data_IF_894611619976
#
_entry.id   IF_894611619976
#
_cell.length_a   1.000
_cell.length_b   1.000
_cell.length_c   1.000
_cell.angle_alpha   90.00
_cell.angle_beta   90.00
_cell.angle_gamma   90.00
#
_symmetry.space_group_name_H-M   'P 1'
#
loop_
_entity.id
_entity.type
_entity.pdbx_description
1 polymer ?
#
# COMPACT_ATOMS: atom_id res chain seq x y z
N UNK A 1 0.80 1.99 -8.88
CA UNK A 1 1.85 2.66 -8.57
C UNK A 1 1.68 2.42 -6.82
N UNK A 2 2.81 3.04 -5.80
CA UNK A 2 2.92 2.92 -4.41
C UNK A 2 2.82 4.72 -4.38
N UNK A 3 1.80 4.88 -3.56
CA UNK A 3 1.93 6.03 -3.01
C UNK A 3 1.73 6.39 -1.53
N UNK A 4 2.74 7.03 -1.24
CA UNK A 4 3.24 7.58 0.60
C UNK A 4 2.12 8.68 0.41
N UNK A 5 1.73 8.40 1.61
CA UNK A 5 0.45 9.24 2.44
C UNK A 5 1.27 10.21 3.68
N UNK A 6 1.75 11.36 3.59
CA UNK A 6 2.95 12.25 4.40
C UNK A 6 1.70 12.56 5.12
N UNK A 7 0.73 12.61 5.61
CA UNK A 7 -0.31 12.96 6.42
C UNK A 7 -0.31 11.92 7.79
N UNK A 8 0.27 10.62 7.01
CA UNK A 8 -0.52 9.26 8.24
C UNK A 8 0.90 8.93 8.51
N UNK A 9 0.95 8.17 9.89
CA UNK A 9 2.42 8.32 10.53
C UNK A 9 1.83 6.37 11.00
N UNK A 10 2.89 6.01 10.68
CA UNK A 10 2.39 4.23 11.65
C UNK A 10 3.98 3.61 11.79
N UNK A 11 3.90 3.39 13.49
CA UNK A 11 5.29 2.42 13.79
C UNK A 11 5.66 1.27 13.04
N UNK A 12 6.78 0.64 13.22
CA UNK A 12 6.92 -0.48 13.03
C UNK A 12 7.71 -0.72 13.53
N UNK A 13 7.68 -2.01 14.11
CA UNK A 13 8.11 -3.56 15.00
C UNK A 13 8.49 -4.17 14.16
N UNK A 14 9.52 -5.37 13.89
CA UNK A 14 9.86 -6.32 13.19
C UNK A 14 9.37 -6.36 11.50
N UNK A 15 8.19 -7.27 11.76
CA UNK A 15 7.36 -7.48 10.48
C UNK A 15 6.10 -6.89 10.79
N UNK A 16 5.45 -6.38 11.73
CA UNK A 16 4.40 -5.62 12.53
C UNK A 16 4.24 -4.45 11.99
N UNK A 17 3.49 -3.82 11.31
CA UNK A 17 3.22 -2.29 11.56
C UNK A 17 1.92 -1.93 12.01
N UNK A 18 1.74 -0.56 12.84
CA UNK A 18 0.55 -0.35 13.53
C UNK A 18 -0.42 0.42 12.38
N UNK A 19 -2.00 0.88 12.88
CA UNK A 19 -2.27 1.65 11.98
C UNK A 19 -1.90 2.43 11.73
N UNK A 20 -2.56 3.68 10.53
CA UNK A 20 -2.28 4.59 10.33
C UNK A 20 -2.77 5.93 11.09
N UNK A 21 -2.46 6.46 11.73
CA UNK A 21 -2.06 7.37 13.01
C UNK A 21 -1.72 9.25 12.23
N UNK A 22 -2.81 10.16 12.89
CA UNK A 22 -2.52 11.42 12.46
C UNK A 22 -1.41 12.10 12.67
N UNK A 23 -0.55 11.43 14.05
CA UNK A 23 0.69 11.87 13.95
C UNK A 23 1.43 11.36 14.62
N UNK A 24 2.92 11.34 14.95
CA UNK A 24 3.90 10.55 15.64
C UNK A 24 3.47 10.09 16.89
N UNK A 25 2.91 11.20 17.52
CA UNK A 25 2.94 11.05 19.42
C UNK A 25 1.45 10.00 19.21
N UNK A 26 0.21 10.01 18.45
CA UNK A 26 -0.66 9.22 18.29
C UNK A 26 -0.26 7.66 17.89
N UNK A 27 0.82 7.45 16.98
CA UNK A 27 1.89 6.22 16.58
C UNK A 27 2.67 5.81 17.96
N UNK A 28 3.09 6.65 18.60
CA UNK A 28 4.05 6.29 19.82
C UNK A 28 2.90 5.64 21.00
N UNK A 29 1.71 5.99 21.29
CA UNK A 29 0.51 6.05 21.91
C UNK A 29 0.02 4.73 21.72
N UNK A 30 -0.10 4.37 20.30
CA UNK A 30 -0.91 3.18 19.81
C UNK A 30 0.37 2.03 19.78
N UNK A 31 1.67 2.46 19.15
CA UNK A 31 2.80 1.18 19.63
C UNK A 31 2.70 0.37 21.16
N UNK A 32 2.80 1.99 22.19
CA UNK A 32 2.98 1.43 23.83
C UNK A 32 1.52 0.96 23.97
N UNK A 33 0.14 0.70 23.51
CA UNK A 33 -0.92 0.05 23.67
C UNK A 33 -0.83 -1.25 23.30
N UNK A 34 -0.26 -1.34 21.99
CA UNK A 34 0.09 -2.71 21.12
C UNK A 34 0.91 -3.85 22.30
N UNK A 35 2.02 -2.87 22.98
CA UNK A 35 3.26 -3.35 23.92
C UNK A 35 2.91 -3.88 25.06
N UNK A 36 2.00 -3.26 25.75
CA UNK A 36 0.50 -3.50 27.10
C UNK A 36 0.48 -4.73 27.07
N UNK A 37 -0.47 -5.12 25.83
CA UNK A 37 -1.23 -6.34 25.17
C UNK A 37 -0.41 -7.73 25.19
N UNK A 38 0.82 -7.78 24.60
CA UNK A 38 2.01 -8.39 24.36
C UNK A 38 2.56 -8.89 25.76
N UNK A 39 2.47 -7.90 26.50
CA UNK A 39 3.09 -8.20 28.08
C UNK A 39 2.11 -8.67 29.38
N UNK A 40 0.57 -8.46 29.04
CA UNK A 40 -0.47 -9.20 30.00
C UNK A 40 0.30 -10.65 29.87
N UNK A 41 0.08 -11.78 29.93
CA UNK A 41 0.14 -12.68 29.98
C UNK A 41 1.15 -13.30 31.30
N UNK A 42 2.20 -12.37 31.16
CA UNK A 42 3.48 -12.75 32.55
C UNK A 42 2.76 -12.50 34.02
N UNK A 43 1.93 -13.09 34.52
CA UNK A 43 1.90 -13.24 35.90
C UNK A 43 3.11 -13.12 36.77
N UNK A 44 3.79 -11.96 37.21
CA UNK A 44 5.18 -11.95 38.27
C UNK A 44 4.42 -10.55 38.80
N UNK A 45 4.46 -10.43 40.17
CA UNK A 45 4.57 -9.45 40.78
C UNK A 45 5.80 -9.22 40.76
N UNK A 46 6.99 -8.97 39.81
CA UNK A 46 7.71 -8.21 39.40
C UNK A 46 8.12 -8.54 37.86
N UNK A 47 7.20 -7.39 36.98
CA UNK A 47 7.31 -7.27 35.58
C UNK A 47 8.69 -7.17 35.45
N UNK A 48 9.23 -8.27 34.05
CA UNK A 48 10.22 -8.07 33.63
C UNK A 48 10.84 -7.18 33.23
N UNK A 49 10.92 -5.96 33.76
CA UNK A 49 11.69 -4.86 33.50
C UNK A 49 13.31 -5.09 34.48
N UNK A 50 13.89 -6.03 33.72
CA UNK A 50 15.26 -5.99 33.59
C UNK A 50 15.37 -5.71 32.09
N UNK A 51 15.41 -3.96 32.39
CA UNK A 51 16.13 -2.92 31.99
C UNK A 51 15.45 -2.69 30.41
N UNK A 52 14.59 -3.30 29.90
CA UNK A 52 14.13 -2.85 28.54
C UNK A 52 13.29 -1.75 28.53
N UNK A 53 13.56 -0.65 28.39
CA UNK A 53 13.24 1.18 28.97
C UNK A 53 13.04 1.06 27.21
N UNK A 54 11.69 0.77 26.30
CA UNK A 54 11.53 1.24 25.33
C UNK A 54 11.79 2.39 24.96
N UNK A 55 13.12 2.62 24.83
CA UNK A 55 13.41 4.35 24.33
C UNK A 55 13.24 4.84 23.19
N UNK A 56 12.41 3.65 22.48
CA UNK A 56 12.74 4.58 20.88
C UNK A 56 11.73 3.59 20.03
N UNK A 57 11.19 3.87 18.98
CA UNK A 57 10.25 3.25 18.23
C UNK A 57 10.48 3.71 16.51
N UNK A 58 10.70 2.36 15.81
CA UNK A 58 10.77 3.14 14.55
C UNK A 58 9.31 3.44 13.76
N UNK A 59 9.19 4.58 13.01
CA UNK A 59 7.75 5.38 12.44
C UNK A 59 8.03 5.58 11.18
N UNK A 60 7.33 5.52 10.52
CA UNK A 60 7.26 6.04 9.00
C UNK A 60 5.99 6.18 8.35
N UNK A 61 5.64 6.39 7.20
CA UNK A 61 4.36 6.70 6.12
C UNK A 61 3.96 5.50 5.78
N UNK A 62 2.58 5.26 5.55
CA UNK A 62 1.90 4.15 4.65
C UNK A 62 2.48 4.54 3.72
N UNK A 63 2.31 3.45 2.75
CA UNK A 63 2.41 3.96 1.26
C UNK A 63 1.19 2.32 0.68
N UNK A 64 0.20 3.35 -0.29
CA UNK A 64 -0.89 2.12 -0.65
C UNK A 64 -0.55 1.97 -1.92
N UNK A 65 -1.18 0.67 -2.65
CA UNK A 65 -1.12 0.73 -3.78
C UNK A 65 -2.18 1.47 -4.25
N UNK A 66 -2.44 2.30 -5.33
CA UNK A 66 -2.77 2.85 -6.33
C UNK A 66 -3.00 1.93 -7.83
N UNK A 67 -4.08 1.15 -8.08
CA UNK A 67 -3.93 0.48 -9.57
C UNK A 67 -3.59 1.43 -10.88
N UNK A 68 -3.07 0.79 -11.55
CA UNK A 68 -2.95 1.68 -13.39
C UNK A 68 -3.15 0.32 -14.00
N UNK A 69 -3.84 1.18 -14.97
CA UNK A 69 -3.87 0.05 -16.30
C UNK A 69 -3.55 0.26 -16.99
N UNK A 70 -2.15 -0.80 -17.70
CA UNK A 70 -1.38 -0.91 -18.74
C UNK A 70 -2.50 -0.60 -20.15
N UNK A 71 -2.41 -0.27 -20.72
CA UNK A 71 -2.74 -0.22 -22.24
C UNK A 71 -2.20 -0.81 -23.65
N UNK A 72 -0.92 -0.82 -23.07
CA UNK A 72 -0.34 -2.01 -23.93
C UNK A 72 -0.98 -3.53 -23.86
N UNK A 73 -0.58 -3.84 -22.35
CA UNK A 73 -1.44 -5.12 -21.76
C UNK A 73 -2.80 -5.32 -22.24
N UNK A 74 -3.41 -4.53 -22.23
CA UNK A 74 -4.87 -4.34 -22.71
C UNK A 74 -4.81 -5.03 -24.33
N UNK A 75 -4.21 -3.59 -24.85
CA UNK A 75 -4.42 -3.71 -26.64
C UNK A 75 -3.77 -5.43 -26.90
N UNK A 76 -2.68 -6.19 -25.98
CA UNK A 76 -2.03 -7.58 -26.28
C UNK A 76 -2.96 -8.38 -26.20
N UNK A 77 -3.85 -8.21 -24.86
CA UNK A 77 -5.05 -9.16 -24.46
C UNK A 77 -6.31 -9.81 -25.34
N UNK A 78 -6.59 -7.87 -26.39
CA UNK A 78 -8.07 -8.20 -27.10
C UNK A 78 -7.60 -8.45 -28.12
N UNK A 79 -6.27 -9.12 -28.91
CA UNK A 79 -5.51 -9.02 -30.22
C UNK A 79 -5.28 -10.64 -29.61
N UNK A 80 -4.92 -11.23 -28.80
CA UNK A 80 -4.45 -12.62 -28.28
C UNK A 80 -5.09 -13.21 -27.90
N UNK A 81 -6.49 -12.75 -27.29
CA UNK A 81 -7.72 -13.67 -26.31
C UNK A 81 -8.41 -13.40 -26.91
N UNK A 82 -9.34 -12.50 -27.50
CA UNK A 82 -10.49 -11.75 -27.59
C UNK A 82 -10.53 -11.37 -28.84
N UNK A 83 -10.17 -11.55 -29.82
CA UNK A 83 -9.94 -11.18 -31.35
C UNK A 83 -10.68 -12.82 -31.63
N UNK A 84 -11.84 -12.76 -32.29
CA UNK A 84 -12.48 -13.99 -33.01
C UNK A 84 -11.57 -14.61 -34.03
N UNK A 85 -11.70 -16.25 -33.33
CA UNK A 85 -10.96 -17.32 -34.41
C UNK A 85 -10.83 -16.72 -35.98
N UNK A 86 -12.09 -16.60 -36.10
CA UNK A 86 -12.84 -16.52 -37.27
C UNK A 86 -12.76 -15.19 -38.45
N UNK A 87 -12.06 -14.46 -37.70
CA UNK A 87 -11.51 -13.21 -38.11
C UNK A 87 -9.70 -13.10 -37.88
N UNK A 88 -9.72 -14.27 -37.11
CA UNK A 88 -8.05 -13.63 -36.32
C UNK A 88 -7.03 -13.69 -37.71
N UNK A 89 -7.22 -14.85 -38.27
CA UNK A 89 -6.19 -15.02 -39.64
C UNK A 89 -6.39 -13.63 -40.76
N UNK A 90 -7.08 -13.13 -40.79
CA UNK A 90 -7.32 -11.89 -41.99
C UNK A 90 -6.89 -10.61 -40.64
N UNK A 91 -6.71 -10.59 -39.99
CA UNK A 91 -6.27 -9.08 -38.70
C UNK A 91 -4.57 -9.29 -38.33
N UNK A 92 -4.48 -9.44 -39.07
CA UNK A 92 -2.91 -9.67 -38.74
C UNK A 92 -1.94 -8.38 -38.41
N UNK A 93 -2.79 -7.13 -39.55
CA UNK A 93 -2.00 -5.22 -39.26
C UNK A 93 -3.33 -5.18 -38.25
N UNK A 94 -4.07 -5.51 -37.44
CA UNK A 94 -4.97 -4.88 -36.64
C UNK A 94 -4.17 -4.85 -35.28
N UNK A 95 -4.21 -3.20 -34.81
CA UNK A 95 -3.34 -2.58 -33.83
C UNK A 95 -1.82 -2.63 -33.82
N UNK A 96 -1.33 -2.95 -34.88
CA UNK A 96 0.06 -3.48 -34.94
C UNK A 96 0.65 -2.31 -34.58
N UNK A 97 0.63 -1.11 -34.95
CA UNK A 97 1.19 -0.01 -35.17
C UNK A 97 0.75 1.43 -33.99
N UNK A 98 0.30 0.67 -33.17
CA UNK A 98 -0.17 2.10 -32.34
C UNK A 98 0.69 2.63 -31.86
N UNK A 99 0.60 4.25 -31.54
CA UNK A 99 1.68 5.21 -31.37
C UNK A 99 1.65 5.11 -29.40
N UNK A 100 2.78 5.19 -29.45
CA UNK A 100 3.16 4.94 -28.02
C UNK A 100 2.10 6.23 -27.17
N UNK A 101 2.29 7.42 -27.92
CA UNK A 101 1.19 8.62 -27.41
C UNK A 101 -0.31 8.14 -26.86
N UNK A 102 -0.78 7.33 -27.81
CA UNK A 102 -2.42 6.81 -27.91
C UNK A 102 -2.55 5.41 -26.27
N UNK A 103 -1.17 4.63 -26.76
CA UNK A 103 -0.76 3.83 -25.75
C UNK A 103 -0.86 4.67 -23.78
N UNK A 104 -0.23 5.83 -24.10
CA UNK A 104 -0.19 6.51 -22.69
C UNK A 104 -1.76 6.82 -22.48
N UNK A 105 -2.18 7.52 -23.74
CA UNK A 105 -3.74 8.07 -23.74
C UNK A 105 -5.31 6.50 -23.40
N UNK A 106 -4.98 5.81 -23.87
CA UNK A 106 -5.33 4.78 -23.67
C UNK A 106 -5.30 4.55 -22.26
N UNK A 107 -4.05 4.25 -21.51
CA UNK A 107 -3.75 3.73 -20.13
C UNK A 107 -4.47 4.87 -19.06
N UNK A 108 -4.39 6.01 -19.27
CA UNK A 108 -4.77 7.00 -18.59
C UNK A 108 -6.37 6.77 -17.97
N UNK A 109 -6.64 6.73 -19.57
CA UNK A 109 -8.41 7.01 -19.36
C UNK A 109 -8.92 5.55 -19.25
N UNK A 110 -8.06 4.47 -19.20
CA UNK A 110 -8.53 3.25 -18.79
C UNK A 110 -8.33 2.91 -17.13
N UNK A 111 -7.26 3.65 -16.47
CA UNK A 111 -6.96 4.15 -15.18
C UNK A 111 -8.07 4.64 -14.05
N UNK A 112 -8.47 5.46 -15.29
CA UNK A 112 -9.59 6.50 -14.49
C UNK A 112 -10.85 5.73 -14.25
N UNK A 113 -11.23 5.04 -15.50
CA UNK A 113 -12.57 4.18 -15.33
C UNK A 113 -12.12 2.99 -14.50
N UNK A 114 -11.09 2.68 -14.58
CA UNK A 114 -11.31 0.99 -13.71
C UNK A 114 -11.18 1.89 -11.84
N UNK A 115 -10.16 2.94 -11.43
CA UNK A 115 -10.11 3.54 -10.23
C UNK A 115 -11.89 3.80 -9.73
N UNK A 116 -12.49 4.14 -10.56
CA UNK A 116 -14.40 4.86 -10.76
C UNK A 116 -14.98 3.78 -10.42
N UNK A 117 -14.52 2.59 -10.67
CA UNK A 117 -15.51 1.33 -11.17
C UNK A 117 -15.20 0.96 -9.69
N UNK A 118 -13.51 0.49 -9.16
CA UNK A 118 -13.37 -0.09 -7.76
C UNK A 118 -13.87 0.51 -6.21
N UNK A 119 -13.75 1.75 -6.87
CA UNK A 119 -14.78 2.88 -6.09
C UNK A 119 -16.19 2.50 -5.49
N UNK A 120 -16.97 2.75 -6.50
CA UNK A 120 -18.16 2.47 -6.73
C UNK A 120 -18.69 0.81 -6.18
N UNK A 121 -17.75 -0.21 -6.18
CA UNK A 121 -17.92 -1.11 -5.79
C UNK A 121 -17.01 -1.62 -4.55
N UNK A 122 -16.38 -0.93 -3.73
CA UNK A 122 -15.74 -1.08 -2.89
C UNK A 122 -14.31 -2.38 -2.75
N UNK A 123 -14.13 -2.42 -4.40
CA UNK A 123 -13.06 -3.30 -4.18
C UNK A 123 -11.77 -2.80 -3.81
N UNK A 124 -11.43 -1.30 -3.41
CA UNK A 124 -10.27 -1.02 -3.08
C UNK A 124 -9.25 -1.77 -2.67
N UNK A 125 -8.14 -1.45 -2.70
CA UNK A 125 -7.01 -2.14 -1.57
C UNK A 125 -6.68 -1.79 -0.38
N UNK A 126 -6.98 -2.12 0.51
CA UNK A 126 -6.96 -1.18 2.40
C UNK A 126 -5.56 -1.65 2.56
N UNK A 127 -5.16 -2.98 1.94
CA UNK A 127 -3.07 -2.76 2.31
C UNK A 127 -2.37 -2.01 2.45
N UNK A 128 -1.14 -1.57 3.11
CA UNK A 128 -0.38 -0.72 2.81
C UNK A 128 0.74 -1.17 3.49
N UNK A 129 1.84 -1.04 3.03
CA UNK A 129 3.36 -1.08 3.52
C UNK A 129 3.94 0.37 4.29
N UNK A 130 4.74 -0.08 5.53
CA UNK A 130 5.85 1.05 5.59
C UNK A 130 7.13 0.77 5.05
N UNK A 131 7.50 1.99 4.30
CA UNK A 131 8.87 2.18 4.22
C UNK A 131 9.63 3.35 4.73
N UNK A 132 11.26 2.72 4.77
CA UNK A 132 11.83 3.88 4.91
C UNK A 132 11.85 4.78 6.43
N UNK A 133 11.53 3.77 7.25
CA UNK A 133 11.25 4.50 9.03
C UNK A 133 12.20 5.14 9.15
N UNK A 134 12.06 6.26 10.14
CA UNK A 134 12.89 7.03 11.48
C UNK A 134 12.76 6.70 12.74
N UNK A 135 14.02 6.48 13.56
CA UNK A 135 14.31 6.25 14.93
C UNK A 135 13.57 7.44 15.69
N UNK A 136 12.43 7.17 16.21
CA UNK A 136 11.84 8.45 17.61
C UNK A 136 12.19 8.08 18.92
N UNK A 137 12.43 9.04 20.21
CA UNK A 137 13.15 8.44 21.14
C UNK A 137 11.46 8.46 21.75
N UNK A 138 10.71 7.75 22.65
CA UNK A 138 9.29 7.61 22.83
C UNK A 138 9.17 8.68 24.29
N UNK A 139 10.50 9.28 24.95
CA UNK A 139 10.50 10.30 25.58
C UNK A 139 10.25 11.65 25.44
N UNK A 140 10.32 12.17 24.30
CA UNK A 140 10.26 13.07 23.39
C UNK A 140 8.87 13.96 22.73
N UNK A 141 7.81 12.88 23.46
CA UNK A 141 6.83 12.81 23.09
C UNK A 141 5.52 12.51 23.98
N UNK A 142 6.33 12.21 25.74
CA UNK A 142 5.34 11.90 26.06
C UNK A 142 5.36 12.76 27.43
#
# INVERSE_FOLDING_TARGET
MLVKDETKYCWVEDEVAGEPQDSIKEAIEDYLEYNKDSFGACDSDRGYLGENDIVSVRIGHPYHYVPEVDGERVIWNVCDYDLDDEIAEWSDDYMKDVKKEHIDELSEELTKVFQAWEKRHRYENIGYVVLGTKIYRIADYV
#
